data_IF_620631393147
#
_entry.id   IF_620631393147
#
_cell.length_a   1.000
_cell.length_b   1.000
_cell.length_c   1.000
_cell.angle_alpha   90.00
_cell.angle_beta   90.00
_cell.angle_gamma   90.00
#
_symmetry.space_group_name_H-M   'P 1'
#
loop_
_entity.id
_entity.type
_entity.pdbx_description
1 polymer ?
#
# COMPACT_ATOMS: atom_id res chain seq x y z
N UNK A 1 23.31 -17.97 25.78
CA UNK A 1 23.18 -17.42 24.30
C UNK A 1 21.58 -17.02 23.95
N UNK A 2 21.21 -15.59 23.87
CA UNK A 2 19.91 -15.85 23.64
C UNK A 2 19.69 -15.69 22.13
N UNK A 3 18.85 -17.25 21.39
CA UNK A 3 18.61 -17.29 20.46
C UNK A 3 17.51 -16.53 19.80
N UNK A 4 17.74 -15.36 19.13
CA UNK A 4 16.48 -14.50 18.70
C UNK A 4 16.01 -15.13 17.84
N UNK A 5 14.22 -15.40 18.12
CA UNK A 5 13.43 -16.03 16.86
C UNK A 5 13.57 -15.46 15.28
N UNK A 6 14.32 -15.89 14.80
CA UNK A 6 14.22 -15.53 13.41
C UNK A 6 12.76 -16.12 13.22
N UNK A 7 12.01 -15.12 12.57
CA UNK A 7 10.76 -15.07 11.63
C UNK A 7 10.83 -16.20 10.42
N UNK A 8 10.41 -17.23 11.04
CA UNK A 8 10.16 -18.53 10.23
C UNK A 8 9.67 -18.32 8.76
N UNK A 9 9.13 -17.09 8.75
CA UNK A 9 8.03 -16.49 7.31
C UNK A 9 8.93 -15.61 6.71
N UNK A 10 10.08 -14.86 7.31
CA UNK A 10 10.86 -14.48 6.17
C UNK A 10 11.80 -14.76 5.72
N UNK A 11 12.74 -16.30 6.59
CA UNK A 11 13.96 -17.08 6.10
C UNK A 11 12.97 -17.56 5.08
N UNK A 12 11.73 -18.43 5.19
CA UNK A 12 11.50 -19.56 4.07
C UNK A 12 10.89 -18.77 3.01
N UNK A 13 10.70 -17.56 3.05
CA UNK A 13 10.22 -16.68 1.75
C UNK A 13 11.39 -15.93 0.62
N UNK A 14 12.84 -15.54 1.87
CA UNK A 14 14.01 -15.14 1.20
C UNK A 14 14.34 -16.93 0.47
N UNK A 15 14.57 -17.67 1.10
CA UNK A 15 15.01 -19.28 0.31
C UNK A 15 14.13 -19.49 -0.79
N UNK A 16 12.40 -19.28 -1.00
CA UNK A 16 11.71 -19.46 -1.76
C UNK A 16 12.26 -18.93 -3.14
N UNK A 17 12.63 -17.26 -2.35
CA UNK A 17 12.45 -16.28 -3.90
C UNK A 17 14.09 -16.62 -3.94
N UNK A 18 15.58 -16.62 -3.21
CA UNK A 18 16.66 -16.55 -3.59
C UNK A 18 17.03 -17.78 -4.85
N UNK A 19 15.56 -19.04 -4.56
CA UNK A 19 16.11 -19.90 -5.70
C UNK A 19 14.75 -20.36 -6.68
N UNK A 20 13.92 -19.36 -7.06
CA UNK A 20 13.36 -19.76 -8.38
C UNK A 20 14.18 -18.42 -9.16
N UNK A 21 14.30 -18.99 -10.37
CA UNK A 21 14.72 -18.18 -11.41
C UNK A 21 13.67 -17.71 -12.41
N UNK A 22 13.71 -16.72 -12.58
CA UNK A 22 14.59 -15.52 -11.98
C UNK A 22 13.98 -15.67 -10.86
N UNK A 23 15.16 -14.82 -9.95
CA UNK A 23 15.77 -14.23 -8.33
C UNK A 23 14.29 -13.79 -7.92
N UNK A 24 13.57 -13.68 -6.44
CA UNK A 24 12.59 -12.81 -6.58
C UNK A 24 12.71 -12.46 -4.92
N UNK A 25 12.35 -11.21 -4.27
CA UNK A 25 12.29 -11.02 -2.90
C UNK A 25 10.91 -10.17 -2.57
N UNK A 26 9.93 -10.70 -1.69
CA UNK A 26 8.74 -10.01 -1.47
C UNK A 26 8.64 -8.53 -1.17
N UNK A 27 8.09 -7.77 -1.91
CA UNK A 27 7.80 -6.17 -1.13
C UNK A 27 7.75 -6.15 0.08
N UNK A 28 6.82 -6.74 0.72
CA UNK A 28 6.41 -6.87 2.43
C UNK A 28 7.18 -6.72 3.21
N UNK A 29 8.45 -7.17 2.85
CA UNK A 29 9.44 -7.24 4.08
C UNK A 29 10.74 -6.49 3.56
N UNK A 30 10.51 -4.92 2.46
CA UNK A 30 11.32 -4.06 2.88
C UNK A 30 10.68 -3.21 4.25
N UNK A 31 9.70 -3.40 4.56
CA UNK A 31 8.80 -1.74 5.67
C UNK A 31 8.97 -3.02 6.65
N UNK A 32 10.60 -3.03 7.46
CA UNK A 32 10.49 -3.14 8.89
C UNK A 32 10.47 -1.47 9.38
N UNK A 33 10.79 -1.42 10.22
CA UNK A 33 11.29 -0.26 10.90
C UNK A 33 12.13 1.32 10.20
N UNK A 34 12.90 0.76 9.50
CA UNK A 34 14.00 1.72 8.96
C UNK A 34 12.91 1.40 7.35
N UNK A 35 12.54 0.55 7.28
CA UNK A 35 12.25 0.69 5.17
C UNK A 35 10.97 2.01 5.65
N UNK A 36 9.88 1.31 6.80
CA UNK A 36 8.76 2.27 6.86
C UNK A 36 9.12 3.91 6.65
N UNK A 37 10.30 4.55 7.39
CA UNK A 37 10.79 5.67 7.52
C UNK A 37 11.46 6.33 5.93
N UNK A 38 11.81 5.29 5.57
CA UNK A 38 12.18 5.39 3.56
C UNK A 38 11.48 6.08 3.16
N UNK A 39 10.29 5.05 3.59
CA UNK A 39 9.04 5.51 2.26
C UNK A 39 8.25 6.62 2.56
N UNK A 40 8.49 6.94 4.07
CA UNK A 40 8.16 8.13 4.60
C UNK A 40 8.57 9.61 3.63
N UNK A 41 9.74 9.22 4.16
CA UNK A 41 11.03 10.34 3.41
C UNK A 41 10.46 9.93 1.52
N UNK A 42 10.61 8.90 0.96
CA UNK A 42 9.73 8.60 -0.39
C UNK A 42 8.65 9.75 -0.78
N UNK A 43 7.71 9.94 0.27
CA UNK A 43 6.32 10.30 0.44
C UNK A 43 6.56 11.75 0.46
N UNK A 44 7.75 12.76 0.45
CA UNK A 44 7.83 13.69 0.94
C UNK A 44 8.69 14.23 -0.64
N UNK A 45 9.09 13.12 -1.53
CA UNK A 45 10.18 13.63 -2.63
C UNK A 45 8.76 14.45 -3.61
N UNK A 46 9.65 15.42 -4.41
CA UNK A 46 8.72 15.99 -5.16
C UNK A 46 8.60 15.27 -6.52
N UNK A 47 9.79 14.15 -7.30
CA UNK A 47 9.19 13.56 -8.40
C UNK A 47 8.33 12.37 -7.68
N UNK A 48 8.12 12.34 -6.56
CA UNK A 48 7.27 10.49 -5.72
C UNK A 48 5.50 11.71 -5.42
N UNK A 49 4.65 12.08 -6.97
CA UNK A 49 3.65 12.65 -7.09
C UNK A 49 2.25 11.98 -6.37
N UNK A 50 2.51 10.90 -6.12
CA UNK A 50 0.99 10.21 -6.03
C UNK A 50 0.10 10.85 -4.35
N UNK A 51 1.32 10.84 -3.38
CA UNK A 51 0.91 11.54 -1.88
C UNK A 51 -0.02 12.53 -2.20
N UNK A 52 0.62 13.47 -3.06
CA UNK A 52 0.27 14.56 -3.39
C UNK A 52 -0.73 14.83 -4.33
N UNK A 53 -1.08 14.08 -5.53
CA UNK A 53 -2.39 13.78 -6.13
C UNK A 53 -3.26 13.53 -5.44
N UNK A 54 -3.26 12.55 -4.52
CA UNK A 54 -4.41 11.89 -3.63
C UNK A 54 -4.71 12.72 -2.78
N UNK A 55 -3.72 13.43 -1.84
CA UNK A 55 -3.85 14.52 -0.79
C UNK A 55 -5.16 15.65 -1.63
N UNK A 56 -4.44 16.18 -2.74
CA UNK A 56 -5.02 17.57 -3.78
C UNK A 56 -6.64 16.87 -3.66
N UNK A 57 -6.76 15.69 -4.14
CA UNK A 57 -8.39 15.11 -4.29
C UNK A 57 -8.96 15.02 -3.00
N UNK A 58 -8.43 14.60 -1.84
CA UNK A 58 -9.51 14.68 -0.79
C UNK A 58 -9.86 16.18 -0.43
N UNK A 59 -8.64 17.14 -0.36
CA UNK A 59 -8.58 18.39 -0.51
C UNK A 59 -9.43 19.22 -0.81
N UNK A 60 -9.99 18.62 -2.43
CA UNK A 60 -10.77 19.49 -3.25
C UNK A 60 -12.05 18.86 -3.07
N UNK A 61 -12.53 17.72 -3.01
CA UNK A 61 -13.69 17.03 -2.92
C UNK A 61 -14.06 16.72 -1.24
N UNK A 62 -14.32 17.56 0.15
CA UNK A 62 -14.73 17.43 1.25
C UNK A 62 -16.06 17.23 1.00
N UNK A 63 -16.53 18.29 0.31
CA UNK A 63 -17.87 18.54 0.67
C UNK A 63 -18.76 17.05 -0.30
N UNK A 64 -18.28 17.09 -1.30
CA UNK A 64 -18.15 15.09 -1.89
C UNK A 64 -18.81 13.86 -0.65
N UNK A 65 -17.71 13.87 -0.08
CA UNK A 65 -17.47 12.66 0.64
C UNK A 65 -18.56 13.00 1.83
N UNK A 66 -18.61 14.30 2.15
CA UNK A 66 -19.72 14.89 3.43
C UNK A 66 -21.35 14.29 2.66
N UNK A 67 -21.11 14.69 1.24
CA UNK A 67 -22.50 14.34 0.10
C UNK A 67 -23.32 12.38 0.68
N UNK A 68 -21.87 11.66 0.19
CA UNK A 68 -21.87 10.32 0.05
C UNK A 68 -22.22 9.89 1.11
N UNK A 69 -21.75 10.34 1.80
CA UNK A 69 -22.26 9.89 3.66
C UNK A 69 -23.63 11.01 4.16
N UNK A 70 -24.80 10.33 4.05
CA UNK A 70 -25.95 10.56 3.90
C UNK A 70 -26.33 10.97 5.57
N UNK A 71 -27.62 11.46 5.53
CA UNK A 71 -28.22 11.70 7.09
C UNK A 71 -28.05 10.55 7.96
N UNK A 72 -27.88 9.44 7.60
CA UNK A 72 -27.94 7.76 8.51
C UNK A 72 -26.27 7.50 9.14
N UNK A 73 -26.55 7.33 9.86
CA UNK A 73 -25.24 6.51 10.74
C UNK A 73 -24.02 5.91 9.66
N UNK A 74 -22.95 6.36 9.77
CA UNK A 74 -21.89 5.91 8.92
C UNK A 74 -20.44 5.12 9.78
N UNK A 75 -20.03 4.16 9.10
CA UNK A 75 -18.67 3.59 9.23
C UNK A 75 -17.60 4.02 8.40
N UNK A 76 -16.54 4.73 8.98
CA UNK A 76 -15.64 5.55 8.07
C UNK A 76 -14.47 4.05 8.32
N UNK A 77 -13.95 3.46 7.32
CA UNK A 77 -13.21 1.67 7.79
C UNK A 77 -12.16 2.15 6.87
N UNK A 78 -10.81 2.39 7.37
CA UNK A 78 -9.50 2.03 6.53
C UNK A 78 -8.60 1.36 6.43
N UNK A 79 -8.07 0.43 4.92
CA UNK A 79 -7.57 -0.75 5.21
C UNK A 79 -6.25 -0.24 4.92
N UNK A 80 -5.51 -0.34 6.18
CA UNK A 80 -3.72 0.18 5.74
C UNK A 80 -3.66 1.63 6.48
N UNK A 81 -4.22 1.78 7.33
CA UNK A 81 -4.45 3.37 8.03
C UNK A 81 -3.41 4.10 8.08
N UNK A 82 -2.03 3.69 8.00
CA UNK A 82 -0.70 4.13 8.35
C UNK A 82 -0.52 5.29 9.09
N UNK A 83 -0.28 6.63 8.84
CA UNK A 83 -0.66 7.75 10.09
C UNK A 83 -1.52 8.63 9.59
N UNK A 84 -2.41 8.12 9.01
CA UNK A 84 -4.14 9.07 8.70
C UNK A 84 -3.68 10.34 8.11
N UNK A 85 -2.47 10.46 7.56
CA UNK A 85 -2.76 12.60 7.13
C UNK A 85 -3.76 12.73 6.39
N UNK A 86 -3.93 12.05 5.39
CA UNK A 86 -4.78 11.96 4.15
C UNK A 86 -6.48 12.08 4.93
N UNK A 87 -6.81 11.01 5.61
CA UNK A 87 -7.73 10.46 6.35
C UNK A 87 -8.28 11.51 7.65
N UNK A 88 -7.38 12.05 7.87
CA UNK A 88 -7.71 13.44 8.93
C UNK A 88 -8.29 14.45 8.66
N UNK A 89 -7.88 14.81 7.24
CA UNK A 89 -8.43 15.87 6.82
C UNK A 89 -10.03 16.12 6.56
N UNK A 90 -10.39 14.17 5.80
CA UNK A 90 -11.73 13.66 5.21
C UNK A 90 -12.25 14.08 6.59
N UNK A 91 -12.08 13.17 7.83
CA UNK A 91 -12.39 12.98 8.98
C UNK A 91 -12.99 14.13 9.88
N UNK A 92 -12.41 14.88 10.01
CA UNK A 92 -12.36 16.40 10.69
C UNK A 92 -13.45 17.39 9.54
N UNK A 93 -13.76 17.35 8.67
CA UNK A 93 -14.44 18.60 7.93
C UNK A 93 -15.96 17.95 8.09
N UNK A 94 -16.32 15.88 7.67
CA UNK A 94 -16.98 15.27 8.19
C UNK A 94 -17.78 15.51 10.01
N UNK A 95 -16.71 15.55 10.72
CA UNK A 95 -17.44 15.85 12.10
C UNK A 95 -17.80 17.16 12.34
N UNK A 96 -17.33 18.17 11.65
CA UNK A 96 -17.30 19.72 11.94
C UNK A 96 -18.27 19.80 10.95
N UNK A 97 -18.50 19.39 9.52
CA UNK A 97 -20.16 19.35 9.18
C UNK A 97 -21.68 18.49 10.26
N UNK A 98 -20.78 18.05 11.47
CA UNK A 98 -22.24 17.12 11.53
C UNK A 98 -22.45 16.04 11.43
N UNK A 99 -21.49 14.91 10.84
CA UNK A 99 -21.55 13.94 10.37
C UNK A 99 -21.79 12.68 11.69
N UNK A 100 -22.47 11.88 11.85
CA UNK A 100 -22.78 11.16 12.49
C UNK A 100 -21.78 9.52 11.78
N UNK A 101 -20.62 9.56 12.56
CA UNK A 101 -19.29 8.69 11.75
C UNK A 101 -18.54 8.06 12.87
N UNK A 102 -18.13 6.81 12.32
CA UNK A 102 -17.57 5.93 13.49
C UNK A 102 -16.38 5.60 12.61
N UNK A 103 -15.02 5.72 13.30
CA UNK A 103 -13.81 5.58 12.36
C UNK A 103 -13.19 4.26 12.73
N UNK A 104 -12.94 3.15 11.78
CA UNK A 104 -12.52 1.83 11.92
C UNK A 104 -11.21 1.61 11.15
N UNK A 105 -9.97 1.99 11.92
CA UNK A 105 -8.85 1.88 11.30
C UNK A 105 -8.13 0.52 11.05
N UNK A 106 -7.78 -0.42 10.67
CA UNK A 106 -7.89 -1.42 10.20
C UNK A 106 -5.93 -1.36 10.01
N UNK A 107 -5.28 -2.02 10.86
CA UNK A 107 -3.64 -2.23 10.54
C UNK A 107 -3.12 -3.73 11.27
N UNK A 108 -1.86 -3.97 10.33
CA UNK A 108 -1.35 -4.88 11.47
C UNK A 108 -0.70 -4.59 12.38
N UNK A 109 -0.24 -3.71 11.85
CA UNK A 109 0.80 -2.88 12.96
C UNK A 109 0.17 -2.60 14.05
N UNK A 110 0.39 -3.06 15.22
CA UNK A 110 -0.18 -2.01 16.66
C UNK A 110 0.01 -0.80 16.76
N UNK A 111 1.80 -0.75 16.71
CA UNK A 111 2.06 0.56 17.34
C UNK A 111 2.00 1.98 16.04
N UNK A 112 1.32 1.46 14.64
CA UNK A 112 1.05 2.30 14.04
C UNK A 112 -0.57 2.53 14.26
N UNK A 113 -1.20 2.08 14.36
CA UNK A 113 -2.40 2.06 15.19
C UNK A 113 -2.59 2.60 16.58
N UNK A 114 -1.88 2.62 17.35
CA UNK A 114 -1.27 3.67 18.51
C UNK A 114 -0.94 4.70 18.63
N UNK A 115 0.25 5.24 17.21
CA UNK A 115 0.15 6.47 16.88
C UNK A 115 -0.99 7.02 15.96
N UNK A 116 -1.44 6.34 15.47
CA UNK A 116 -2.57 6.72 15.08
C UNK A 116 -3.95 7.45 15.86
N UNK A 117 -4.05 6.42 16.93
CA UNK A 117 -5.11 6.89 17.44
C UNK A 117 -4.72 8.15 18.36
N UNK A 118 -3.60 8.09 19.29
CA UNK A 118 -3.20 9.08 20.32
C UNK A 118 -2.95 10.49 19.09
N UNK A 119 -2.56 10.81 17.99
CA UNK A 119 -3.16 11.90 17.24
C UNK A 119 -4.27 12.38 16.53
N UNK A 120 -5.05 11.33 16.24
CA UNK A 120 -6.51 11.71 15.88
C UNK A 120 -7.36 12.19 17.22
N UNK A 121 -7.14 11.85 18.61
CA UNK A 121 -8.04 11.98 20.13
C UNK A 121 -7.38 13.20 20.45
N UNK A 122 -6.27 13.55 19.84
CA UNK A 122 -5.72 15.22 19.81
C UNK A 122 -6.01 16.73 18.93
N UNK A 123 -6.21 15.90 17.73
CA UNK A 123 -6.17 16.64 16.59
C UNK A 123 -8.16 16.94 16.11
N UNK A 124 -8.70 16.11 16.24
CA UNK A 124 -10.41 15.68 16.12
C UNK A 124 -11.39 15.52 17.23
N UNK A 125 -11.48 16.66 17.71
CA UNK A 125 -12.53 16.71 18.80
C UNK A 125 -13.92 15.88 18.20
N UNK A 126 -14.33 15.30 19.77
CA UNK A 126 -15.49 14.16 19.59
C UNK A 126 -15.33 12.99 18.34
N UNK A 127 -14.26 12.84 17.74
CA UNK A 127 -14.21 11.54 16.98
C UNK A 127 -14.30 10.10 17.65
N UNK A 128 -15.25 9.77 17.26
CA UNK A 128 -15.11 8.53 17.47
C UNK A 128 -14.87 7.39 16.86
N UNK A 129 -13.87 6.63 17.38
CA UNK A 129 -12.56 5.77 16.77
C UNK A 129 -12.42 4.14 17.35
N UNK A 130 -12.42 3.37 16.66
CA UNK A 130 -12.09 1.77 16.93
C UNK A 130 -11.04 1.37 16.35
N UNK A 131 -9.85 1.48 16.62
CA UNK A 131 -8.64 1.04 16.00
C UNK A 131 -8.77 -1.07 16.27
N UNK A 132 -8.90 -1.20 14.51
CA UNK A 132 -8.21 -2.73 14.96
C UNK A 132 -7.54 -3.37 14.71
N UNK A 133 -6.44 -4.21 14.94
CA UNK A 133 -5.68 -4.77 14.99
C UNK A 133 -5.57 -5.83 14.57
N UNK A 134 -5.65 -6.03 12.97
CA UNK A 134 -6.02 -7.50 12.66
C UNK A 134 -5.35 -7.39 11.01
N UNK A 135 -5.48 -7.98 10.24
CA UNK A 135 -5.65 -8.16 9.00
C UNK A 135 -6.95 -7.69 7.81
N UNK A 136 -6.78 -6.86 6.84
CA UNK A 136 -8.10 -6.27 6.41
C UNK A 136 -8.93 -7.17 6.47
N UNK A 137 -9.60 -8.15 5.97
CA UNK A 137 -10.95 -8.94 5.83
C UNK A 137 -10.80 -9.36 6.91
N UNK A 138 -10.26 -10.05 8.10
CA UNK A 138 -9.86 -10.18 9.51
C UNK A 138 -10.95 -9.06 9.90
N UNK A 139 -10.71 -7.49 10.27
CA UNK A 139 -11.10 -6.51 10.36
C UNK A 139 -12.14 -5.93 9.82
N UNK A 140 -12.84 -6.21 8.05
CA UNK A 140 -13.94 -6.41 7.90
C UNK A 140 -14.80 -7.23 8.65
N UNK A 141 -14.68 -8.23 8.42
CA UNK A 141 -15.43 -9.49 8.90
C UNK A 141 -15.89 -9.35 10.15
N UNK A 142 -14.90 -8.77 11.09
CA UNK A 142 -15.22 -8.08 12.73
C UNK A 142 -16.27 -7.45 12.43
N UNK A 143 -16.17 -6.01 11.46
CA UNK A 143 -17.07 -5.29 11.96
C UNK A 143 -18.33 -5.68 11.26
N UNK A 144 -18.45 -6.59 10.29
CA UNK A 144 -19.55 -6.76 9.56
C UNK A 144 -20.53 -7.66 10.59
N UNK A 145 -19.74 -8.14 11.70
CA UNK A 145 -20.46 -9.01 12.88
C UNK A 145 -21.56 -8.44 14.01
N UNK A 146 -20.44 -6.76 14.07
CA UNK A 146 -20.82 -6.05 15.12
C UNK A 146 -21.56 -5.09 14.92
N UNK A 147 -21.80 -4.64 13.85
CA UNK A 147 -22.04 -2.97 13.35
C UNK A 147 -23.12 -3.12 12.16
N UNK A 148 -24.09 -3.10 12.10
CA UNK A 148 -25.60 -2.99 10.90
C UNK A 148 -25.20 -1.51 9.86
N UNK A 149 -24.55 -0.40 10.85
CA UNK A 149 -24.32 0.56 10.07
C UNK A 149 -24.00 0.48 8.40
N UNK A 150 -23.90 1.72 7.30
CA UNK A 150 -23.38 1.17 5.95
C UNK A 150 -22.17 1.92 6.16
N UNK A 151 -20.98 0.90 5.52
CA UNK A 151 -19.54 1.17 5.77
C UNK A 151 -19.49 2.08 4.20
N UNK A 152 -18.15 2.97 4.64
CA UNK A 152 -17.15 3.44 3.59
C UNK A 152 -16.18 3.37 3.97
N UNK A 153 -15.36 2.40 3.16
CA UNK A 153 -14.24 1.45 2.95
C UNK A 153 -13.60 2.08 1.94
N UNK A 154 -12.21 2.44 2.71
CA UNK A 154 -10.87 3.31 2.13
C UNK A 154 -9.67 2.50 1.99
N UNK A 155 -9.25 2.45 0.50
CA UNK A 155 -8.58 1.61 0.51
C UNK A 155 -7.76 2.46 -0.89
N UNK A 156 -6.53 3.46 0.15
CA UNK A 156 -5.87 4.77 -0.40
C UNK A 156 -4.71 4.33 -0.84
N UNK A 157 -3.41 5.54 -1.60
CA UNK A 157 -2.41 5.12 -1.44
C UNK A 157 -1.98 4.43 -2.67
N UNK A 158 -2.83 4.03 -4.05
CA UNK A 158 -2.70 3.25 -4.87
C UNK A 158 -1.95 1.75 -4.69
N UNK A 159 -2.31 1.17 -3.43
CA UNK A 159 -2.18 0.01 -2.90
C UNK A 159 -2.59 -1.32 -3.59
N UNK A 160 -3.74 -0.99 -4.54
CA UNK A 160 -3.93 -1.75 -5.47
C UNK A 160 -3.19 -1.75 -6.73
N UNK A 161 -2.42 -0.79 -6.75
CA UNK A 161 -1.25 -1.33 -7.99
C UNK A 161 -0.12 -2.22 -7.59
N UNK A 162 0.29 -2.87 -6.73
CA UNK A 162 0.87 -3.55 -6.03
C UNK A 162 0.45 -5.12 -6.64
N UNK A 163 -0.81 -5.33 -6.66
CA UNK A 163 -1.78 -6.33 -7.23
C UNK A 163 -1.85 -7.08 -8.67
N UNK A 164 -1.21 -7.77 -8.60
CA UNK A 164 -1.31 -8.23 -10.22
C UNK A 164 -2.00 -9.77 -10.26
N UNK A 165 -3.13 -9.87 -11.31
CA UNK A 165 -3.61 -10.97 -11.88
C UNK A 165 -4.12 -11.50 -10.99
N UNK A 166 -3.99 -12.73 -10.38
CA UNK A 166 -4.98 -13.28 -9.39
C UNK A 166 -4.70 -12.69 -7.86
N UNK A 167 -4.13 -12.19 -7.87
CA UNK A 167 -3.97 -11.81 -6.46
C UNK A 167 -4.66 -10.41 -6.45
N UNK A 168 -5.14 -9.41 -7.77
CA UNK A 168 -6.18 -7.90 -7.72
C UNK A 168 -7.26 -8.92 -7.85
N UNK A 169 -7.79 -10.22 -8.33
CA UNK A 169 -8.98 -10.71 -8.24
C UNK A 169 -9.83 -11.25 -6.82
N UNK A 170 -8.59 -11.93 -6.50
CA UNK A 170 -8.49 -12.17 -4.85
C UNK A 170 -9.07 -11.04 -3.71
N UNK A 171 -8.31 -10.09 -3.58
CA UNK A 171 -8.54 -9.12 -3.26
C UNK A 171 -9.50 -8.60 -3.42
N UNK A 172 -10.57 -8.22 -4.49
CA UNK A 172 -11.37 -7.61 -4.88
C UNK A 172 -12.70 -8.67 -4.10
N UNK A 173 -12.47 -10.03 -4.88
CA UNK A 173 -13.97 -10.82 -4.49
C UNK A 173 -13.80 -10.91 -2.83
N UNK A 174 -12.80 -10.95 -1.94
CA UNK A 174 -12.69 -10.88 -0.65
C UNK A 174 -13.45 -9.82 -0.39
N UNK A 175 -13.31 -8.25 -0.60
CA UNK A 175 -13.35 -7.26 -0.32
C UNK A 175 -14.89 -7.06 -0.60
N UNK A 176 -15.74 -7.68 -1.91
CA UNK A 176 -17.39 -7.32 -2.27
C UNK A 176 -17.35 -8.35 -1.27
N UNK A 177 -16.86 -9.75 -0.85
CA UNK A 177 -17.61 -10.89 0.17
C UNK A 177 -18.01 -10.07 1.48
N UNK A 178 -16.99 -9.13 2.18
CA UNK A 178 -16.88 -8.82 3.27
C UNK A 178 -17.40 -6.98 3.65
N UNK A 179 -18.56 -6.79 2.48
CA UNK A 179 -19.29 -5.68 2.45
C UNK A 179 -20.84 -6.05 2.46
N UNK A 180 -21.60 -4.99 2.75
CA UNK A 180 -23.14 -5.16 2.31
C UNK A 180 -23.65 -4.41 1.51
N UNK A 181 -24.84 -4.55 0.84
CA UNK A 181 -25.52 -4.14 0.16
C UNK A 181 -25.13 -2.75 0.22
N UNK A 182 -25.05 -1.92 -0.94
CA UNK A 182 -24.72 -0.31 -0.39
C UNK A 182 -23.93 0.20 0.49
N UNK A 183 -22.95 -0.88 0.13
CA UNK A 183 -21.46 -0.28 1.24
C UNK A 183 -20.72 0.47 -0.04
N UNK A 184 -20.07 1.43 0.83
CA UNK A 184 -19.35 2.21 -0.42
C UNK A 184 -17.96 1.83 -0.36
N UNK A 185 -16.84 1.36 -1.35
CA UNK A 185 -15.50 1.78 -1.30
C UNK A 185 -15.00 2.92 -2.25
N UNK A 186 -13.79 3.48 -1.54
CA UNK A 186 -13.18 4.21 -2.13
C UNK A 186 -12.06 3.66 -2.32
N UNK A 187 -11.17 3.60 -3.47
CA UNK A 187 -9.52 3.29 -3.95
C UNK A 187 -8.99 3.74 -4.79
N UNK A 188 -7.81 4.13 -4.45
CA UNK A 188 -7.27 5.38 -5.09
C UNK A 188 -6.17 4.45 -6.12
N UNK A 189 -6.27 4.78 -7.23
CA UNK A 189 -5.21 4.11 -8.73
C UNK A 189 -4.53 5.53 -9.02
N UNK A 190 -3.28 4.94 -9.23
CA UNK A 190 -2.00 5.48 -10.14
C UNK A 190 -2.75 5.67 -11.82
N UNK A 191 -2.92 6.92 -12.22
CA UNK A 191 -3.05 6.14 -13.44
C UNK A 191 -1.96 6.60 -14.66
N UNK A 192 -2.38 5.70 -15.67
CA UNK A 192 -1.42 5.53 -16.47
C UNK A 192 -1.13 7.30 -16.98
N UNK A 193 0.08 7.39 -17.70
CA UNK A 193 0.54 8.39 -18.12
C UNK A 193 2.25 8.99 -18.62
N UNK A 194 2.23 9.80 -18.56
CA UNK A 194 4.24 9.64 -19.37
C UNK A 194 4.94 9.04 -18.82
N UNK A 195 5.70 7.77 -19.20
CA UNK A 195 6.47 7.01 -18.21
C UNK A 195 7.54 7.54 -17.63
N UNK A 196 8.00 8.56 -18.47
CA UNK A 196 8.98 9.49 -17.69
C UNK A 196 8.81 10.23 -16.60
N UNK A 197 7.35 10.10 -15.89
CA UNK A 197 6.97 10.86 -14.87
C UNK A 197 7.38 9.95 -13.85
N UNK A 198 6.37 8.78 -14.12
CA UNK A 198 5.89 7.79 -13.38
C UNK A 198 7.69 7.26 -13.22
N UNK A 199 8.46 6.65 -13.77
CA UNK A 199 10.22 6.48 -13.84
C UNK A 199 10.89 7.19 -12.70
N UNK A 200 10.66 8.47 -13.04
CA UNK A 200 11.30 9.43 -11.67
C UNK A 200 10.25 9.30 -10.25
N UNK A 201 8.85 8.88 -10.19
CA UNK A 201 8.68 8.80 -9.04
C UNK A 201 9.39 7.45 -8.35
N UNK A 202 10.27 6.72 -8.85
CA UNK A 202 10.30 5.01 -8.56
C UNK A 202 12.30 5.26 -8.61
N UNK A 203 12.48 6.50 -8.88
CA UNK A 203 13.89 6.55 -9.49
C UNK A 203 14.36 8.08 -8.93
N UNK A 204 14.11 8.47 -7.62
CA UNK A 204 14.57 9.91 -7.17
C UNK A 204 16.39 9.98 -7.10
N UNK A 205 15.78 11.34 -7.16
CA UNK A 205 17.49 12.16 -7.48
C UNK A 205 18.32 11.79 -6.48
N UNK A 206 17.89 11.73 -5.05
CA UNK A 206 18.39 11.89 -4.29
C UNK A 206 18.60 10.40 -3.67
N UNK A 207 18.42 9.25 -4.17
CA UNK A 207 18.71 7.59 -4.20
C UNK A 207 18.11 7.16 -2.86
N UNK A 208 16.95 7.60 -2.58
CA UNK A 208 15.77 7.18 -1.36
C UNK A 208 15.27 6.05 -1.93
N UNK A 209 14.65 5.68 -2.70
CA UNK A 209 13.91 4.73 -3.40
C UNK A 209 14.90 2.98 -3.36
N UNK A 210 16.30 4.16 -4.00
CA UNK A 210 17.41 3.11 -4.05
C UNK A 210 17.97 2.72 -2.10
N UNK A 211 18.02 3.46 -1.40
CA UNK A 211 18.09 2.53 -0.18
C UNK A 211 16.74 2.27 0.62
N UNK A 212 15.60 2.45 -0.09
CA UNK A 212 14.19 1.84 0.17
C UNK A 212 14.57 0.49 -0.13
N UNK A 213 14.78 -0.23 -1.80
CA UNK A 213 14.12 -1.23 -2.02
C UNK A 213 16.07 -2.17 -1.60
N UNK A 214 17.21 -2.00 -1.86
CA UNK A 214 18.16 -2.52 -0.61
C UNK A 214 17.99 -2.60 0.74
N UNK A 215 17.26 -1.84 1.32
CA UNK A 215 16.55 -2.15 2.78
C UNK A 215 16.27 -4.01 3.02
N UNK A 216 15.97 -4.58 2.52
CA UNK A 216 15.44 -5.96 2.33
C UNK A 216 16.63 -7.08 1.88
N UNK A 217 17.58 -6.54 2.22
CA UNK A 217 19.29 -7.15 2.05
C UNK A 217 19.85 -6.59 3.05
N UNK A 218 19.63 -5.62 3.95
CA UNK A 218 19.59 -4.89 4.63
C UNK A 218 19.40 -5.77 5.99
N UNK A 219 18.23 -6.04 5.80
CA UNK A 219 17.27 -6.66 7.24
C UNK A 219 17.91 -8.41 7.14
N UNK A 220 17.88 -8.60 5.62
CA UNK A 220 18.15 -10.12 5.36
C UNK A 220 19.43 -10.54 6.20
N UNK A 221 21.02 -9.35 6.14
CA UNK A 221 21.38 -9.14 6.80
C UNK A 221 21.58 -9.71 8.48
N UNK A 222 20.99 -8.23 9.14
CA UNK A 222 20.12 -8.24 10.59
C UNK A 222 19.80 -9.85 10.95
N UNK A 223 18.96 -10.03 10.22
CA UNK A 223 17.75 -11.17 10.82
C UNK A 223 18.10 -12.58 10.59
N UNK A 224 18.80 -12.88 9.14
CA UNK A 224 19.03 -14.08 8.99
C UNK A 224 20.60 -14.13 9.02
N UNK A 225 21.58 -13.67 9.20
CA UNK A 225 23.12 -13.54 9.23
C UNK A 225 23.41 -13.52 7.78
N UNK A 226 22.61 -12.83 6.66
CA UNK A 226 22.76 -13.39 5.66
C UNK A 226 24.36 -11.88 4.81
N UNK A 227 25.00 -12.25 4.34
CA UNK A 227 26.15 -11.85 3.71
C UNK A 227 26.15 -10.86 2.55
N UNK A 228 24.99 -9.66 2.46
CA UNK A 228 24.96 -9.00 1.30
C UNK A 228 25.54 -7.97 1.08
N UNK A 229 26.39 -7.78 0.05
CA UNK A 229 27.60 -6.42 -0.07
C UNK A 229 26.72 -5.48 -0.67
N UNK A 230 25.85 -4.34 0.34
CA UNK A 230 24.85 -3.88 -0.71
C UNK A 230 25.53 -2.67 -1.71
N UNK A 231 27.20 -2.35 -1.36
CA UNK A 231 27.83 -1.74 -2.42
C UNK A 231 27.74 -2.67 -3.88
N UNK A 232 27.45 -3.84 -3.72
CA UNK A 232 27.40 -4.84 -4.89
C UNK A 232 26.08 -4.77 -5.66
N UNK A 233 25.40 -3.98 -5.28
CA UNK A 233 23.67 -3.99 -5.68
C UNK A 233 23.69 -2.73 -5.96
N UNK A 234 22.53 -2.76 -6.74
CA UNK A 234 21.91 -1.39 -7.55
C UNK A 234 20.38 -1.42 -7.10
N UNK A 235 19.34 -0.50 -7.33
CA UNK A 235 18.19 -0.55 -7.45
C UNK A 235 17.80 -0.16 -9.51
N UNK A 236 17.29 -0.69 -9.87
CA UNK A 236 16.57 -0.59 -11.14
C UNK A 236 15.45 -0.74 -11.40
N UNK A 237 14.56 0.28 -11.76
CA UNK A 237 13.32 0.46 -12.57
C UNK A 237 13.21 0.81 -13.35
N UNK A 238 11.81 0.30 -14.44
CA UNK A 238 11.62 0.53 -15.69
C UNK A 238 9.87 0.47 -15.46
N UNK A 239 9.85 1.55 -16.75
CA UNK A 239 8.27 1.18 -17.06
C UNK A 239 8.23 0.39 -18.19
N UNK A 240 6.85 -0.60 -17.41
CA UNK A 240 6.54 -1.76 -18.97
C UNK A 240 5.43 -1.55 -19.71
N UNK A 241 4.92 -0.73 -20.62
CA UNK A 241 4.21 0.09 -21.55
C UNK A 241 3.00 -1.46 -21.42
N UNK A 242 3.57 -2.99 -22.05
CA UNK A 242 2.23 -3.72 -22.05
C UNK A 242 1.54 -3.83 -21.31
N UNK A 243 2.26 -4.28 -19.66
CA UNK A 243 1.68 -4.53 -18.33
C UNK A 243 1.65 -3.56 -17.82
N UNK A 244 1.34 -2.13 -18.34
CA UNK A 244 1.43 -1.28 -17.92
C UNK A 244 1.54 -0.93 -16.48
N UNK A 245 3.05 -1.17 -15.96
CA UNK A 245 3.62 -1.45 -14.24
C UNK A 245 5.33 -0.92 -14.38
N UNK A 246 5.10 -0.08 -13.41
CA UNK A 246 6.81 0.28 -12.69
C UNK A 246 7.13 -1.03 -12.26
N UNK A 247 8.18 -1.30 -13.09
CA UNK A 247 8.86 -2.87 -12.51
C UNK A 247 10.24 -2.49 -11.31
N UNK A 248 10.28 -2.86 -10.45
CA UNK A 248 11.61 -2.76 -9.61
C UNK A 248 12.61 -4.15 -9.67
N UNK A 249 13.65 -3.66 -9.37
CA UNK A 249 14.56 -4.80 -9.46
C UNK A 249 15.74 -4.35 -8.09
N UNK A 250 16.53 -5.29 -7.71
CA UNK A 250 18.00 -5.03 -7.12
C UNK A 250 18.71 -5.79 -8.44
N UNK A 251 19.75 -5.27 -8.53
CA UNK A 251 20.44 -6.47 -9.72
C UNK A 251 22.04 -5.99 -9.22
N UNK A 252 22.44 -7.11 -9.18
CA UNK A 252 23.60 -7.53 -8.84
C UNK A 252 24.93 -6.95 -9.56
N UNK A 253 25.42 -5.96 -9.63
CA UNK A 253 26.81 -5.08 -10.06
C UNK A 253 28.05 -6.14 -10.29
N UNK A 254 28.51 -7.28 -9.98
CA UNK A 254 29.87 -8.06 -9.91
C UNK A 254 29.17 -9.66 -10.06
N UNK A 255 29.30 -10.53 -10.11
CA UNK A 255 29.35 -12.21 -9.61
C UNK A 255 29.57 -12.06 -8.19
N UNK A 256 28.62 -12.41 -7.57
CA UNK A 256 29.10 -12.83 -6.15
C UNK A 256 28.18 -13.51 -5.31
N UNK A 257 29.17 -14.56 -4.42
CA UNK A 257 28.16 -15.21 -3.72
C UNK A 257 28.01 -14.65 -2.29
N UNK A 258 26.47 -14.97 -1.89
CA UNK A 258 25.73 -14.29 -0.61
C UNK A 258 25.74 -15.64 0.23
N UNK A 259 25.98 -15.74 1.32
CA UNK A 259 25.95 -16.62 2.50
C UNK A 259 24.86 -16.41 3.30
N UNK A 260 23.84 -17.33 3.86
CA UNK A 260 22.96 -17.07 4.88
C UNK A 260 22.57 -18.04 5.70
N UNK A 261 23.26 -17.56 7.46
CA UNK A 261 23.75 -18.33 7.95
C UNK A 261 21.79 -19.14 8.32
N UNK A 262 21.19 -18.22 8.38
CA UNK A 262 19.94 -18.93 9.30
C UNK A 262 18.93 -20.09 7.91
N UNK A 263 19.39 -20.24 7.13
CA UNK A 263 19.62 -20.86 5.39
C UNK A 263 20.72 -21.71 5.93
N UNK A 264 21.47 -22.16 6.40
CA UNK A 264 22.86 -22.94 6.45
C UNK A 264 23.15 -22.76 4.40
N UNK A 265 22.93 -21.77 3.48
CA UNK A 265 22.85 -21.82 2.49
C UNK A 265 23.74 -21.03 2.11
N UNK A 266 24.18 -21.26 0.32
CA UNK A 266 24.93 -20.03 -0.06
C UNK A 266 23.81 -20.03 -1.72
N UNK A 267 24.20 -18.41 -1.99
CA UNK A 267 23.26 -18.23 -3.31
C UNK A 267 24.24 -17.51 -4.06
N UNK A 268 24.45 -18.02 -5.11
CA UNK A 268 25.23 -17.28 -6.22
C UNK A 268 24.35 -15.99 -7.32
N UNK A 269 25.00 -15.15 -7.75
CA UNK A 269 24.37 -14.27 -8.15
C UNK A 269 25.47 -14.27 -9.56
N UNK A 270 25.24 -14.15 -10.63
CA UNK A 270 25.98 -13.53 -12.02
C UNK A 270 26.35 -12.03 -11.85
N UNK A 271 27.13 -11.42 -13.18
CA UNK A 271 27.24 -10.28 -13.15
C UNK A 271 25.51 -9.66 -13.71
N UNK A 272 25.02 -8.85 -13.60
CA UNK A 272 24.11 -7.90 -13.78
C UNK A 272 22.55 -8.50 -13.64
N UNK A 273 22.67 -9.91 -12.93
CA UNK A 273 21.16 -10.55 -12.48
C UNK A 273 20.43 -10.00 -11.83
N UNK A 274 19.29 -9.98 -12.51
CA UNK A 274 18.51 -9.41 -11.29
C UNK A 274 17.45 -10.34 -9.83
N UNK A 275 17.23 -9.49 -9.42
CA UNK A 275 16.03 -9.76 -8.42
C UNK A 275 15.14 -9.01 -8.56
N UNK A 276 13.83 -9.99 -8.62
CA UNK A 276 12.55 -9.39 -8.63
C UNK A 276 11.96 -8.55 -7.46
N UNK A 277 11.37 -7.33 -7.45
CA UNK A 277 10.92 -6.43 -6.21
C UNK A 277 9.56 -6.87 -6.34
N UNK A 278 9.35 -5.55 -7.11
CA UNK A 278 8.23 -5.28 -7.08
C UNK A 278 7.70 -4.86 -8.25
N UNK A 279 6.17 -4.14 -8.37
CA UNK A 279 5.03 -4.31 -9.58
C UNK A 279 4.53 -3.34 -8.90
N UNK A 280 4.16 -2.10 -9.75
CA UNK A 280 3.44 -1.35 -9.66
C UNK A 280 2.78 -0.84 -10.30
N UNK A 281 1.69 -1.07 -10.95
CA UNK A 281 0.09 -1.81 -11.81
C UNK A 281 -0.46 0.33 -12.09
N UNK A 282 -0.31 0.55 -13.13
CA UNK A 282 -1.20 1.84 -13.52
C UNK A 282 -2.19 1.18 -14.19
N UNK A 283 -2.99 2.32 -14.04
CA UNK A 283 -5.10 1.82 -14.55
C UNK A 283 -5.21 3.32 -15.73
N UNK A 284 -6.16 2.72 -16.38
CA UNK A 284 -6.76 3.85 -17.05
C UNK A 284 -8.00 3.96 -16.62
N UNK A 285 -9.29 4.99 -16.59
CA UNK A 285 -10.46 5.29 -16.57
C UNK A 285 -11.48 3.97 -16.91
N UNK A 286 -11.42 3.54 -17.80
CA UNK A 286 -11.97 2.49 -18.58
C UNK A 286 -11.79 1.23 -17.83
N UNK A 287 -10.49 0.99 -16.92
CA UNK A 287 -10.00 -0.35 -16.95
C UNK A 287 -10.59 -0.53 -15.37
N UNK A 288 -10.65 0.64 -13.95
CA UNK A 288 -11.33 1.36 -13.27
C UNK A 288 -12.66 0.81 -13.54
N UNK A 289 -13.36 1.39 -14.29
CA UNK A 289 -14.89 0.82 -14.52
C UNK A 289 -15.28 -0.82 -14.77
N UNK A 290 -14.23 -1.14 -15.47
CA UNK A 290 -15.05 -2.28 -15.73
C UNK A 290 -14.29 -3.52 -14.50
N UNK A 291 -12.94 -3.02 -14.30
CA UNK A 291 -12.81 -4.06 -12.53
C UNK A 291 -14.23 -3.52 -11.91
N UNK A 292 -14.55 -2.83 -11.55
CA UNK A 292 -15.56 -2.44 -10.49
C UNK A 292 -16.71 -3.16 -10.96
N UNK A 293 -17.14 -3.40 -12.47
CA UNK A 293 -18.18 -3.89 -12.76
C UNK A 293 -18.24 -5.59 -12.40
N UNK A 294 -16.97 -5.81 -13.17
CA UNK A 294 -16.76 -7.37 -13.10
C UNK A 294 -16.86 -7.66 -11.19
N UNK A 295 -16.35 -7.03 -10.78
CA UNK A 295 -16.45 -7.36 -9.19
C UNK A 295 -17.62 -7.45 -8.19
N UNK A 296 -18.67 -7.12 -8.96
CA UNK A 296 -20.07 -6.69 -8.59
C UNK A 296 -20.35 -5.30 -7.38
N UNK A 297 -19.21 -4.22 -8.23
CA UNK A 297 -19.54 -2.96 -7.54
C UNK A 297 -19.84 -2.51 -8.86
N UNK A 298 -20.75 -1.08 -8.44
CA UNK A 298 -21.30 0.15 -9.61
C UNK A 298 -20.43 1.18 -9.02
N UNK A 299 -19.54 1.93 -10.27
CA UNK A 299 -18.94 2.96 -10.52
C UNK A 299 -20.12 3.83 -9.47
N UNK A 300 -19.82 5.11 -8.29
CA UNK A 300 -20.39 5.98 -8.51
C UNK A 300 -19.69 6.90 -8.72
N UNK A 301 -18.46 7.69 -8.41
CA UNK A 301 -17.72 8.63 -8.63
C UNK A 301 -16.41 8.13 -9.28
N UNK A 302 -15.61 8.77 -9.86
CA UNK A 302 -14.13 9.09 -9.76
C UNK A 302 -14.21 10.48 -9.62
N UNK A 303 -12.70 10.76 -8.87
CA UNK A 303 -12.24 11.95 -8.82
C UNK A 303 -10.52 12.31 -9.13
N UNK A 304 -10.39 13.25 -10.04
CA UNK A 304 -9.56 13.21 -10.05
C UNK A 304 -8.57 14.64 -9.35
N UNK A 305 -6.83 14.58 -9.37
CA UNK A 305 -5.91 16.02 -9.12
C UNK A 305 -6.76 16.28 -10.34
N UNK A 306 -5.87 17.90 -10.21
CA UNK A 306 -5.30 19.03 -11.31
C UNK A 306 -4.96 18.10 -12.66
N UNK A 307 -3.93 17.19 -12.18
CA UNK A 307 -3.06 16.94 -13.89
C UNK A 307 -3.80 15.28 -14.28
N UNK A 308 -5.07 15.21 -13.56
CA UNK A 308 -5.18 13.34 -13.53
C UNK A 308 -4.07 12.53 -13.87
N UNK A 309 -3.21 12.40 -12.44
CA UNK A 309 -2.32 11.41 -12.37
C UNK A 309 -2.88 10.40 -11.94
N UNK A 310 -3.72 10.94 -11.08
CA UNK A 310 -4.30 9.64 -9.84
C UNK A 310 -5.76 10.10 -10.18
N UNK A 311 -6.36 9.03 -10.11
CA UNK A 311 -7.94 8.89 -9.38
C UNK A 311 -8.42 8.57 -8.00
N UNK A 312 -9.14 8.91 -7.44
CA UNK A 312 -9.95 8.07 -6.10
C UNK A 312 -11.29 7.43 -6.94
N UNK A 313 -11.88 6.37 -7.10
CA UNK A 313 -12.83 5.95 -7.65
C UNK A 313 -14.05 5.48 -6.45
N UNK A 314 -15.14 5.62 -6.21
CA UNK A 314 -15.60 5.60 -5.25
C UNK A 314 -16.44 4.33 -6.09
N UNK A 315 -16.89 3.33 -5.28
CA UNK A 315 -17.78 2.33 -5.79
C UNK A 315 -18.77 2.24 -5.02
N UNK A 316 -20.33 1.60 -5.31
CA UNK A 316 -20.82 0.84 -4.10
C UNK A 316 -21.22 -0.35 -4.53
N UNK A 317 -21.33 -1.45 -3.65
CA UNK A 317 -22.13 -2.85 -3.83
C UNK A 317 -23.45 -2.55 -3.91
N UNK A 318 -23.29 -3.25 -5.36
CA UNK A 318 -24.27 -3.82 -6.67
C UNK A 318 -25.22 -4.70 -5.69
#
# INVERSE_FOLDING_TARGET
>A
MTVQTTDTTFAREVLNGLTTSPKRLPTRFIYDDNGTKLFEEIMQQEEYYLTNCEKEIIENNLDVFRKIVDSDPFNIVELGAGNGAKTKIMLSHMIDSGADIEYYPIDISEKALDILYGSLKSEIEGLRITPLQKDYFDGLSWLHEKDSKRNFVLFMGANIGNLGGEFLKDFLSKLRRNLNSNDLVMIGFDLVKDYRVIEKAYNDSKKITQAFTLNILKRANRELGATFNLENFVHYNYYDPIIQANKAYIVSKEKQSVYIDALNLTFEFEEWEPISIEHSYKFNVYQIEKIAGKYGFKLKKNLFDKRSYFCDSIWEVS
#
